data_IF_918702807008
#
_entry.id   IF_918702807008
#
_cell.length_a   1.000
_cell.length_b   1.000
_cell.length_c   1.000
_cell.angle_alpha   90.00
_cell.angle_beta   90.00
_cell.angle_gamma   90.00
#
_symmetry.space_group_name_H-M   'P 1'
#
loop_
_entity.id
_entity.type
_entity.pdbx_description
1 polymer ?
#
# COMPACT_ATOMS: atom_id res chain seq x y z
N UNK A 1 7.86 -12.50 9.21
CA UNK A 1 7.95 -11.11 9.81
C UNK A 1 8.40 -11.18 10.86
N UNK A 2 9.40 -11.20 11.78
CA UNK A 2 9.70 -10.87 13.43
C UNK A 2 10.21 -9.46 13.52
N UNK A 3 9.24 -9.02 14.34
CA UNK A 3 9.14 -7.68 14.54
C UNK A 3 10.23 -7.79 15.64
N UNK A 4 11.04 -6.33 15.87
CA UNK A 4 12.38 -6.05 16.87
C UNK A 4 11.66 -5.93 18.19
N UNK A 5 11.85 -6.82 19.43
CA UNK A 5 11.21 -7.33 20.21
C UNK A 5 11.30 -6.15 21.25
N UNK A 6 12.16 -5.01 20.93
CA UNK A 6 12.53 -3.58 21.62
C UNK A 6 11.80 -2.50 20.54
N UNK A 7 10.99 -1.76 20.83
CA UNK A 7 10.30 -0.39 20.41
C UNK A 7 11.15 0.78 21.08
N UNK A 8 11.69 1.18 20.35
CA UNK A 8 12.50 2.81 21.06
C UNK A 8 11.69 3.89 20.70
N UNK A 9 11.59 4.43 21.78
CA UNK A 9 10.85 5.75 21.73
C UNK A 9 11.36 7.14 22.50
N UNK A 10 11.15 8.38 21.48
CA UNK A 10 11.53 9.73 22.39
C UNK A 10 11.20 9.26 24.23
N UNK A 11 12.16 9.92 24.43
CA UNK A 11 12.18 10.60 26.01
C UNK A 11 12.24 11.76 26.37
N UNK A 12 11.61 13.37 25.55
CA UNK A 12 11.00 14.25 25.90
C UNK A 12 11.88 14.74 27.12
N UNK A 13 12.92 15.71 27.56
CA UNK A 13 12.51 16.68 28.76
C UNK A 13 13.16 18.07 27.95
N UNK A 14 12.83 19.14 29.30
CA UNK A 14 13.26 20.26 28.98
C UNK A 14 14.79 20.64 28.83
N UNK A 15 15.09 21.52 28.06
CA UNK A 15 15.90 22.17 27.31
C UNK A 15 16.45 20.77 25.87
N UNK A 16 15.97 19.94 25.94
CA UNK A 16 16.21 19.07 24.80
C UNK A 16 15.86 19.76 22.99
N UNK A 17 17.44 19.68 22.32
CA UNK A 17 16.93 20.09 21.21
C UNK A 17 16.54 18.88 19.96
N UNK A 18 15.64 19.29 19.69
CA UNK A 18 14.71 17.97 18.59
C UNK A 18 15.60 18.07 17.42
N UNK A 19 16.15 16.90 16.91
CA UNK A 19 16.85 16.72 15.39
C UNK A 19 15.16 15.92 14.19
N UNK A 20 15.94 15.96 13.13
CA UNK A 20 14.57 15.04 12.32
C UNK A 20 14.90 14.08 12.39
N UNK A 21 15.90 13.11 13.20
CA UNK A 21 15.82 11.60 13.30
C UNK A 21 15.35 11.66 14.57
N UNK A 22 15.06 12.44 15.55
CA UNK A 22 14.01 12.47 16.97
C UNK A 22 12.82 12.13 16.22
N UNK A 23 12.50 13.40 15.66
CA UNK A 23 11.03 13.41 15.21
C UNK A 23 10.92 11.89 13.98
N UNK A 24 11.09 11.62 13.51
CA UNK A 24 11.32 10.40 12.77
C UNK A 24 11.11 9.12 13.12
N UNK A 25 11.91 9.13 14.36
CA UNK A 25 12.18 7.91 15.23
C UNK A 25 10.58 7.64 16.04
N UNK A 26 10.24 8.89 16.29
CA UNK A 26 8.90 9.40 16.66
C UNK A 26 7.30 8.65 16.24
N UNK A 27 7.43 9.28 14.89
CA UNK A 27 6.64 8.82 14.09
C UNK A 27 6.71 7.47 14.09
N UNK A 28 7.83 6.59 13.84
CA UNK A 28 8.13 5.32 13.25
C UNK A 28 7.31 4.57 14.28
N UNK A 29 7.77 4.68 15.98
CA UNK A 29 7.67 4.13 17.08
C UNK A 29 5.63 3.98 17.04
N UNK A 30 4.76 5.29 16.70
CA UNK A 30 3.57 5.00 16.46
C UNK A 30 2.94 4.27 15.55
N UNK A 31 3.32 4.53 13.83
CA UNK A 31 3.26 3.32 13.18
C UNK A 31 3.69 2.10 13.33
N UNK A 32 4.37 1.66 14.19
CA UNK A 32 5.20 0.12 14.01
C UNK A 32 4.02 -0.11 15.34
N UNK A 33 3.38 0.91 16.28
CA UNK A 33 2.50 0.10 17.30
C UNK A 33 1.36 0.34 16.45
N UNK A 34 0.51 1.06 15.68
CA UNK A 34 -0.56 0.94 14.95
C UNK A 34 -0.88 -0.32 14.12
N UNK A 35 0.60 -1.07 13.27
CA UNK A 35 0.66 -1.74 12.68
C UNK A 35 0.55 -3.03 13.75
N UNK A 36 1.41 -3.17 14.44
CA UNK A 36 0.78 -4.46 15.71
C UNK A 36 -0.06 -4.54 15.95
N UNK A 37 -0.97 -3.39 16.20
CA UNK A 37 -2.42 -3.53 16.96
C UNK A 37 -3.60 -4.27 15.68
N UNK A 38 -3.36 -3.72 14.32
CA UNK A 38 -4.37 -4.09 13.59
C UNK A 38 -3.46 -5.78 12.90
N UNK A 39 -2.41 -5.85 13.01
CA UNK A 39 -2.52 -7.47 12.76
C UNK A 39 -2.47 -8.41 13.64
N UNK A 40 -2.21 -8.05 14.82
CA UNK A 40 -2.87 -9.02 16.46
C UNK A 40 -4.25 -8.86 16.69
N UNK A 41 -4.89 -8.08 16.08
CA UNK A 41 -6.27 -7.60 16.62
C UNK A 41 -7.05 -8.06 15.41
N UNK A 42 -6.84 -7.64 14.02
CA UNK A 42 -7.60 -8.48 12.91
C UNK A 42 -7.23 -8.91 11.77
N UNK A 43 -5.79 -9.44 12.08
CA UNK A 43 -4.58 -10.32 10.86
C UNK A 43 -4.84 -9.22 9.99
N UNK A 44 -4.59 -10.54 8.70
CA UNK A 44 -4.22 -9.27 7.45
C UNK A 44 -5.03 -9.88 6.18
N UNK A 45 -5.22 -9.37 5.50
CA UNK A 45 -6.18 -9.01 3.95
C UNK A 45 -7.71 -8.18 3.83
N UNK A 46 -8.44 -9.00 3.18
CA UNK A 46 -9.73 -8.48 3.10
C UNK A 46 -10.74 -7.67 4.54
N UNK A 47 -10.79 -6.63 4.85
CA UNK A 47 -11.48 -6.33 5.89
C UNK A 47 -12.91 -6.05 5.49
N UNK A 48 -13.14 -5.23 4.66
CA UNK A 48 -14.38 -4.94 3.90
C UNK A 48 -14.32 -4.40 2.77
N UNK A 49 -15.45 -4.54 1.83
CA UNK A 49 -15.16 -4.32 0.53
C UNK A 49 -13.96 -4.58 -0.50
N UNK A 50 -13.57 -3.90 -1.44
CA UNK A 50 -12.61 -4.11 -1.83
C UNK A 50 -12.82 -5.55 -3.21
N UNK A 51 -13.89 -5.61 -3.17
CA UNK A 51 -14.42 -6.98 -4.63
C UNK A 51 -14.05 -6.21 -5.83
N UNK A 52 -13.55 -7.04 -6.46
CA UNK A 52 -13.00 -6.75 -8.25
C UNK A 52 -13.96 -7.35 -9.30
N UNK A 53 -14.66 -6.48 -10.23
CA UNK A 53 -15.45 -7.01 -10.90
C UNK A 53 -14.65 -6.47 -12.29
N UNK A 54 -14.33 -7.89 -12.95
CA UNK A 54 -13.80 -7.78 -14.38
C UNK A 54 -14.44 -7.56 -15.36
N UNK A 55 -14.32 -6.25 -16.42
CA UNK A 55 -14.73 -6.04 -17.09
C UNK A 55 -14.17 -6.01 -18.46
N UNK A 56 -14.80 -6.90 -19.79
CA UNK A 56 -13.97 -6.86 -21.24
C UNK A 56 -14.86 -6.37 -22.00
N UNK A 57 -14.31 -5.07 -22.87
CA UNK A 57 -15.15 -4.40 -23.77
C UNK A 57 -14.42 -4.08 -24.79
N UNK A 58 -14.48 -4.89 -26.24
CA UNK A 58 -13.83 -5.42 -27.28
C UNK A 58 -12.73 -6.17 -26.83
N UNK A 59 -11.37 -5.83 -26.75
CA UNK A 59 -10.21 -6.37 -26.90
C UNK A 59 -9.30 -5.67 -25.10
N UNK A 60 -9.96 -4.60 -24.54
CA UNK A 60 -9.57 -4.27 -23.66
C UNK A 60 -10.17 -4.53 -22.43
N UNK A 61 -9.21 -4.80 -20.90
CA UNK A 61 -10.14 -4.98 -19.68
C UNK A 61 -9.28 -3.99 -19.16
N UNK A 62 -10.92 -4.29 -18.26
CA UNK A 62 -10.71 -3.19 -16.74
C UNK A 62 -11.33 -3.64 -16.04
N UNK A 63 -10.40 -3.50 -14.71
CA UNK A 63 -11.02 -3.79 -13.36
C UNK A 63 -11.39 -2.83 -12.76
N UNK A 64 -12.68 -3.14 -12.02
CA UNK A 64 -13.54 -2.03 -11.24
C UNK A 64 -13.26 -3.02 -9.84
N UNK A 65 -12.50 -1.76 -8.67
CA UNK A 65 -12.13 -2.52 -7.94
C UNK A 65 -13.31 -1.14 -6.35
N UNK A 66 -14.02 -2.60 -6.00
CA UNK A 66 -15.08 -1.39 -4.99
C UNK A 66 -14.62 -0.82 -4.07
N UNK A 67 -15.28 0.15 -3.38
CA UNK A 67 -14.30 1.02 -1.77
C UNK A 67 -14.45 -0.10 -0.87
N UNK A 68 -13.64 -0.14 -0.05
CA UNK A 68 -13.01 -1.03 1.22
C UNK A 68 -11.72 -0.97 1.52
N UNK A 69 -11.42 -1.82 2.41
CA UNK A 69 -10.24 -1.70 3.34
C UNK A 69 -10.29 -3.02 3.56
N UNK A 70 -8.56 -2.85 3.57
CA UNK A 70 -7.62 -3.94 3.90
C UNK A 70 -6.52 -3.72 4.49
N UNK A 71 -5.87 -5.11 5.02
CA UNK A 71 -4.92 -4.88 5.77
C UNK A 71 -3.95 -6.06 5.29
N UNK A 72 -2.66 -4.87 5.27
CA UNK A 72 -0.93 -5.78 4.67
C UNK A 72 -0.57 -6.97 5.40
N UNK A 73 0.55 -7.51 4.95
CA UNK A 73 1.22 -8.31 5.95
C UNK A 73 1.92 -7.83 7.00
N UNK A 74 1.84 -6.14 6.75
CA UNK A 74 3.29 -5.67 7.50
C UNK A 74 2.30 -4.68 8.18
N UNK A 75 0.94 -4.99 8.62
CA UNK A 75 -0.32 -4.34 9.40
C UNK A 75 -0.59 -2.86 9.13
N UNK A 76 0.04 -2.37 7.50
CA UNK A 76 -0.46 -0.93 6.67
C UNK A 76 -1.88 -1.17 6.37
N UNK A 77 -2.36 -0.25 6.59
CA UNK A 77 -4.30 0.14 5.89
C UNK A 77 -3.49 0.13 4.57
N UNK A 78 -4.64 0.12 3.55
CA UNK A 78 -5.20 0.29 2.55
C UNK A 78 -6.81 0.43 2.21
N UNK A 79 -6.86 1.83 1.92
CA UNK A 79 -8.24 1.87 2.00
C UNK A 79 -8.41 2.75 0.80
N UNK A 80 -9.92 2.49 -0.08
CA UNK A 80 -10.53 3.44 -1.20
C UNK A 80 -11.75 3.40 -0.70
N UNK A 81 -11.67 5.10 -0.74
CA UNK A 81 -12.85 5.74 -0.33
C UNK A 81 -14.16 5.59 -1.15
N UNK A 82 -13.35 5.21 -2.46
CA UNK A 82 -14.47 4.99 -3.50
C UNK A 82 -14.53 3.92 -4.68
N UNK A 83 -15.23 3.73 -4.96
CA UNK A 83 -14.52 2.67 -6.58
C UNK A 83 -13.56 3.28 -7.41
N UNK A 84 -12.90 2.24 -7.62
CA UNK A 84 -11.43 2.47 -8.62
C UNK A 84 -11.50 1.67 -9.58
N UNK A 85 -11.69 2.67 -10.73
CA UNK A 85 -11.43 1.79 -12.38
C UNK A 85 -9.97 1.63 -13.04
N UNK A 86 -9.63 0.64 -13.00
CA UNK A 86 -8.30 0.14 -13.38
C UNK A 86 -7.66 -0.31 -14.73
N UNK A 87 -7.54 0.67 -15.73
CA UNK A 87 -7.00 -0.76 -16.76
C UNK A 87 -6.22 -1.19 -16.62
N UNK A 88 -6.43 -2.82 -17.45
CA UNK A 88 -5.66 -3.75 -17.04
C UNK A 88 -5.16 -4.21 -18.56
N UNK A 89 -3.79 -4.49 -18.58
CA UNK A 89 -3.37 -4.86 -20.01
C UNK A 89 -2.73 -6.26 -19.38
N UNK A 90 -3.53 -7.16 -20.63
CA UNK A 90 -3.14 -8.64 -20.26
C UNK A 90 -1.79 -8.92 -20.80
N UNK A 91 -1.36 -9.97 -19.24
CA UNK A 91 0.08 -10.03 -19.35
C UNK A 91 0.42 -10.97 -21.06
N UNK A 92 1.95 -10.86 -21.36
CA UNK A 92 1.94 -11.63 -22.34
C UNK A 92 2.28 -13.33 -22.10
N UNK A 93 2.47 -13.56 -21.26
CA UNK A 93 2.53 -15.03 -20.30
C UNK A 93 1.03 -15.39 -20.24
N UNK A 94 0.98 -16.77 -20.60
CA UNK A 94 0.13 -17.25 -20.14
C UNK A 94 0.16 -17.71 -18.72
N UNK A 95 -0.64 -17.76 -17.40
CA UNK A 95 -0.50 -18.44 -16.41
C UNK A 95 -1.66 -17.78 -15.47
N UNK A 96 -1.42 -17.86 -13.89
CA UNK A 96 -2.14 -17.21 -12.84
C UNK A 96 -1.49 -15.76 -12.59
N UNK A 97 -2.40 -15.06 -12.33
CA UNK A 97 -1.72 -13.33 -11.61
C UNK A 97 -2.88 -13.21 -10.35
N UNK A 98 -2.18 -12.32 -9.47
CA UNK A 98 -2.76 -11.99 -8.35
C UNK A 98 -2.93 -10.32 -8.93
N UNK A 99 -3.90 -9.53 -8.00
CA UNK A 99 -4.19 -8.27 -8.62
C UNK A 99 -3.94 -8.02 -7.22
N UNK A 100 -2.92 -7.31 -6.64
CA UNK A 100 -3.07 -6.49 -5.18
C UNK A 100 -3.35 -5.16 -5.63
N UNK A 101 -3.18 -4.75 -4.23
CA UNK A 101 -3.48 -3.29 -3.31
C UNK A 101 -2.32 -2.83 -2.78
N UNK A 102 -1.62 -1.90 -3.39
CA UNK A 102 -0.23 -1.63 -2.64
C UNK A 102 -0.79 -0.32 -1.41
N UNK A 103 0.00 -0.41 -0.25
CA UNK A 103 0.53 1.42 -0.11
C UNK A 103 1.62 1.61 -0.25
N UNK A 104 1.72 2.78 -0.74
CA UNK A 104 2.93 3.41 -1.39
C UNK A 104 3.12 4.80 -0.95
N UNK A 105 3.93 4.76 -0.41
CA UNK A 105 3.94 6.62 0.11
C UNK A 105 5.25 7.04 -1.28
N UNK A 106 4.45 8.70 -1.52
CA UNK A 106 5.78 9.19 -2.05
C UNK A 106 6.02 10.54 -1.57
N UNK A 107 7.05 11.44 -2.02
CA UNK A 107 7.22 12.64 -1.54
C UNK A 107 6.45 13.60 -2.32
N UNK A 108 5.87 14.48 -1.77
CA UNK A 108 4.88 15.65 -2.13
C UNK A 108 6.02 16.54 -2.47
N UNK A 109 6.20 16.46 -4.77
CA UNK A 109 6.81 17.78 -4.72
C UNK A 109 6.52 19.00 -4.73
N UNK A 110 5.05 19.50 -4.41
CA UNK A 110 4.78 20.57 -4.20
C UNK A 110 4.45 21.18 -2.38
N UNK A 111 5.20 20.11 -2.06
CA UNK A 111 5.62 20.47 -0.43
C UNK A 111 6.93 21.27 0.22
N UNK A 112 7.53 21.44 -0.69
CA UNK A 112 9.03 22.66 -0.91
C UNK A 112 8.83 23.37 0.57
N UNK A 113 9.63 23.38 1.21
CA UNK A 113 9.98 24.32 2.38
C UNK A 113 11.44 24.83 2.30
N UNK A 114 11.50 26.11 3.18
CA UNK A 114 13.11 26.47 3.04
C UNK A 114 14.10 26.27 3.82
N UNK A 115 14.72 25.62 3.67
CA UNK A 115 15.91 25.36 4.30
C UNK A 115 16.70 26.45 4.86
N UNK A 116 16.71 26.53 6.16
CA UNK A 116 17.87 27.35 7.13
C UNK A 116 19.00 27.20 6.20
N UNK A 117 19.73 28.36 6.06
CA UNK A 117 21.40 28.68 5.36
C UNK A 117 21.52 28.32 3.63
N UNK A 118 20.31 27.94 3.00
CA UNK A 118 20.54 27.42 2.11
C UNK A 118 19.00 28.06 1.31
N UNK A 119 19.22 28.68 -0.45
CA UNK A 119 18.50 28.66 -1.48
C UNK A 119 17.45 27.86 -1.61
N UNK A 120 17.67 26.43 -1.48
CA UNK A 120 17.33 25.22 -2.17
C UNK A 120 16.13 24.60 -0.83
N UNK A 121 14.69 25.01 -1.41
CA UNK A 121 13.88 24.10 -0.56
C UNK A 121 14.63 22.46 -0.66
N UNK A 122 13.43 21.92 0.76
CA UNK A 122 13.04 19.92 0.39
C UNK A 122 11.98 20.01 0.92
N UNK A 123 11.41 18.97 0.09
CA UNK A 123 9.91 18.21 0.29
C UNK A 123 9.85 17.86 1.66
N UNK A 124 8.55 18.64 2.44
CA UNK A 124 8.67 18.25 3.25
C UNK A 124 7.25 17.51 3.98
N UNK A 125 6.64 16.83 2.84
CA UNK A 125 5.62 15.99 3.02
C UNK A 125 5.76 14.88 1.78
N UNK A 126 4.83 13.58 2.83
CA UNK A 126 4.76 12.32 1.92
C UNK A 126 3.08 12.33 1.93
N UNK A 127 2.99 12.00 0.58
CA UNK A 127 1.51 11.70 0.41
C UNK A 127 1.41 9.74 0.35
N UNK A 128 0.56 9.44 0.88
CA UNK A 128 -0.13 8.34 0.93
C UNK A 128 -0.79 7.92 -0.06
N UNK A 129 -0.71 6.54 -0.58
CA UNK A 129 -1.28 6.44 -1.81
C UNK A 129 -1.96 4.88 -2.15
N UNK A 130 -2.75 4.16 -2.22
CA UNK A 130 -3.55 3.35 -2.44
C UNK A 130 -2.82 2.87 -4.15
N UNK A 131 -2.42 2.22 -4.64
CA UNK A 131 -1.92 1.47 -5.96
C UNK A 131 -1.99 -0.07 -6.62
N UNK A 132 -3.46 -0.01 -7.47
CA UNK A 132 -3.26 -1.60 -7.72
C UNK A 132 -2.61 -1.95 -8.98
N UNK A 133 -1.68 -3.41 -8.50
CA UNK A 133 -0.49 -3.89 -9.63
C UNK A 133 -0.65 -5.54 -9.66
N UNK A 134 -0.77 -6.07 -10.43
CA UNK A 134 -0.90 -7.35 -11.28
C UNK A 134 0.60 -8.03 -11.34
N UNK A 135 0.78 -9.05 -10.22
CA UNK A 135 1.83 -9.92 -10.67
C UNK A 135 1.42 -11.33 -10.50
N UNK A 136 2.19 -11.99 -11.90
CA UNK A 136 2.73 -13.54 -11.10
C UNK A 136 1.72 -14.12 -9.46
N UNK A 137 0.80 -15.06 -9.82
CA UNK A 137 0.73 -15.85 -8.63
C UNK A 137 1.95 -16.54 -7.80
N UNK A 138 3.41 -16.54 -8.02
CA UNK A 138 4.24 -17.12 -7.87
C UNK A 138 4.62 -15.74 -6.97
N UNK A 139 4.59 -14.73 -6.85
CA UNK A 139 5.29 -13.41 -5.97
C UNK A 139 4.08 -13.45 -4.85
N UNK A 140 4.86 -13.28 -4.04
CA UNK A 140 4.11 -12.72 -2.57
C UNK A 140 4.72 -11.21 -2.72
N UNK A 141 4.02 -10.43 -1.55
CA UNK A 141 4.27 -9.26 -1.28
C UNK A 141 3.26 -9.16 0.01
N UNK A 142 4.09 -8.60 0.76
CA UNK A 142 4.14 -8.39 2.11
C UNK A 142 3.36 -6.91 2.83
N UNK A 143 3.88 -6.00 1.38
CA UNK A 143 2.97 -4.71 1.31
C UNK A 143 2.12 -4.42 0.66
N UNK A 144 1.01 -5.56 0.30
CA UNK A 144 -0.01 -5.45 -0.62
C UNK A 144 -1.15 -6.35 0.12
N UNK A 145 -2.53 -5.87 -0.53
CA UNK A 145 -3.59 -7.05 -0.01
C UNK A 145 -3.71 -7.83 -1.66
N UNK A 146 -4.21 -8.69 -1.50
CA UNK A 146 -4.57 -10.18 -2.92
C UNK A 146 -5.90 -9.18 -2.56
N UNK A 147 -6.80 -9.16 -4.30
CA UNK A 147 -8.01 -8.66 -4.17
C UNK A 147 -8.47 -9.71 -4.71
N UNK A 148 -7.39 -10.19 -6.09
CA UNK A 148 -8.67 -11.22 -6.87
C UNK A 148 -7.75 -12.17 -7.60
N UNK A 149 -7.86 -13.37 -7.98
CA UNK A 149 -7.08 -14.07 -8.61
C UNK A 149 -6.88 -13.86 -10.22
N UNK A 150 -6.57 -13.85 -11.25
CA UNK A 150 -6.81 -13.89 -13.14
C UNK A 150 -6.31 -15.16 -13.61
N UNK A 151 -6.78 -15.54 -14.09
CA UNK A 151 -6.08 -16.71 -15.00
C UNK A 151 -6.12 -15.90 -16.59
N UNK A 152 -4.66 -15.92 -16.76
CA UNK A 152 -4.54 -15.78 -18.72
C UNK A 152 -4.37 -16.99 -19.20
N UNK A 153 -5.06 -17.12 -20.49
CA UNK A 153 -4.78 -18.10 -21.51
C UNK A 153 -5.38 -17.47 -23.07
N UNK A 154 -4.06 -17.65 -24.14
CA UNK A 154 -4.19 -17.15 -25.03
C UNK A 154 -4.66 -15.53 -25.34
N UNK A 155 -3.89 -14.97 -24.75
CA UNK A 155 -4.23 -13.44 -24.91
C UNK A 155 -5.20 -13.20 -23.92
N UNK A 156 -6.61 -14.22 -23.11
CA UNK A 156 -8.07 -13.50 -22.18
C UNK A 156 -7.60 -13.84 -20.99
N UNK A 157 -8.59 -13.10 -20.43
CA UNK A 157 -8.20 -12.70 -18.70
C UNK A 157 -9.36 -13.21 -18.33
N UNK A 158 -9.42 -14.42 -17.10
CA UNK A 158 -10.98 -14.39 -16.78
C UNK A 158 -10.45 -14.42 -15.26
N UNK A 159 -11.31 -13.91 -14.19
CA UNK A 159 -11.34 -13.76 -12.69
C UNK A 159 -11.75 -15.26 -12.27
N UNK A 160 -10.92 -15.52 -10.94
CA UNK A 160 -11.05 -17.22 -10.69
C UNK A 160 -11.00 -16.13 -9.14
N UNK A 161 -11.43 -17.36 -8.10
CA UNK A 161 -11.97 -17.44 -7.04
C UNK A 161 -10.25 -17.61 -6.37
N UNK A 162 -9.80 -16.71 -5.29
CA UNK A 162 -9.07 -16.57 -4.58
C UNK A 162 -9.15 -18.09 -3.77
#
# INVERSE_FOLDING_TARGET
MTFPHTLIRLNPFEGLCLTAEDLYAEQLYHRRNLHRHALFLHGYGIVQGLQVELEQKRKKYTAVIKSGYGITREGQGVQLKQDVVVPMEVPKQDGEYILWLFHVERVDPDSDRPVYDTDAGKEARIVEQNAPRLYPASEEHADGVALCRLRVRVGRMVQVQL
#
